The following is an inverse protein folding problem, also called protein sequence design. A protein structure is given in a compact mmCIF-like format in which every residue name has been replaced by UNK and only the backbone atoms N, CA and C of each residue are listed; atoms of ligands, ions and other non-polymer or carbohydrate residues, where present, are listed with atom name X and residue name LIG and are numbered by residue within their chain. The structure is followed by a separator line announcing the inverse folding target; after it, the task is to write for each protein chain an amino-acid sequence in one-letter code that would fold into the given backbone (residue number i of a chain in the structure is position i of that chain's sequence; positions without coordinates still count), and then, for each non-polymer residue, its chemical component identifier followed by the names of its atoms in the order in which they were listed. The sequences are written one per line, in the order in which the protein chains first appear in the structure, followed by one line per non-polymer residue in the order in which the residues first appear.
data_IF_683687293482
#
_entry.id   IF_683687293482
#
_cell.length_a   1.000
_cell.length_b   1.000
_cell.length_c   1.000
_cell.angle_alpha   90.00
_cell.angle_beta   90.00
_cell.angle_gamma   90.00
#
_symmetry.space_group_name_H-M   'P 1'
#
loop_
_entity.id
_entity.type
_entity.pdbx_description
1 polymer ?
#
# COMPACT_ATOMS: atom_id res chain seq x y z
N UNK A 1 -0.86 -10.19 18.35
CA UNK A 1 -2.35 -9.93 17.43
C UNK A 1 -1.74 -8.26 16.59
N UNK A 2 -0.89 -7.39 16.79
CA UNK A 2 -0.62 -6.55 16.35
C UNK A 2 0.23 -6.66 15.12
N UNK A 3 0.78 -8.51 15.19
CA UNK A 3 1.75 -8.38 13.61
C UNK A 3 1.00 -8.83 13.04
N UNK A 4 -0.34 -9.74 13.62
CA UNK A 4 -1.76 -10.37 12.82
C UNK A 4 -2.07 -8.90 12.14
N UNK A 5 -2.59 -8.46 12.67
CA UNK A 5 -3.21 -7.11 12.11
C UNK A 5 -2.70 -6.38 11.33
N UNK A 6 -1.35 -6.15 11.23
CA UNK A 6 -0.08 -5.47 10.13
C UNK A 6 -0.51 -6.44 8.96
N UNK A 7 0.13 -7.42 9.21
CA UNK A 7 -0.16 -8.57 7.78
C UNK A 7 -1.44 -9.05 7.27
N UNK A 8 -2.58 -8.90 7.83
CA UNK A 8 -3.84 -8.97 7.16
C UNK A 8 -4.11 -7.84 6.89
N UNK A 9 -4.26 -6.39 7.48
CA UNK A 9 -3.95 -5.11 6.57
C UNK A 9 -3.27 -4.62 5.56
N UNK A 10 -2.10 -5.22 5.22
CA UNK A 10 -1.02 -5.33 4.43
C UNK A 10 -1.70 -5.56 3.42
N UNK A 11 -1.61 -7.19 3.94
CA UNK A 11 -1.86 -8.20 2.83
C UNK A 11 -3.12 -8.10 1.84
N UNK A 12 -4.09 -8.27 2.27
CA UNK A 12 -5.77 -7.93 2.18
C UNK A 12 -5.76 -6.80 1.20
N UNK A 13 -5.46 -5.62 1.59
CA UNK A 13 -5.86 -4.83 0.10
C UNK A 13 -4.77 -5.09 -0.92
N UNK A 14 -3.80 -5.40 -1.11
CA UNK A 14 -3.26 -5.75 -2.32
C UNK A 14 -3.88 -6.53 -2.83
N UNK A 15 -4.43 -8.27 -1.92
CA UNK A 15 -4.77 -9.05 -3.01
C UNK A 15 -6.12 -8.64 -3.96
N UNK A 16 -7.18 -7.65 -2.71
CA UNK A 16 -8.12 -7.04 -3.19
C UNK A 16 -8.35 -6.35 -4.75
N UNK A 17 -6.66 -5.61 -4.35
CA UNK A 17 -6.41 -4.51 -5.91
C UNK A 17 -5.79 -5.27 -6.77
N UNK A 18 -5.16 -6.36 -6.88
CA UNK A 18 -4.25 -7.47 -7.32
C UNK A 18 -5.53 -8.51 -8.18
N UNK A 19 -6.21 -8.37 -7.58
CA UNK A 19 -7.14 -9.34 -8.11
C UNK A 19 -8.24 -8.10 -9.34
N UNK A 20 -8.66 -7.65 -8.88
CA UNK A 20 -9.28 -6.28 -9.46
C UNK A 20 -8.68 -6.41 -10.61
N UNK A 21 -7.44 -6.20 -10.90
CA UNK A 21 -6.44 -5.82 -11.81
C UNK A 21 -6.29 -7.03 -12.92
N UNK A 22 -6.26 -7.86 -12.25
CA UNK A 22 -6.14 -9.50 -13.12
C UNK A 22 -7.59 -9.81 -13.20
N UNK A 23 -8.14 -9.09 -13.11
CA UNK A 23 -10.00 -9.56 -13.49
C UNK A 23 -10.60 -8.81 -15.03
N UNK A 24 -9.87 -8.82 -16.33
CA UNK A 24 -9.85 -8.09 -17.33
C UNK A 24 -10.11 -6.40 -17.24
N UNK A 25 -9.02 -6.03 -16.87
CA UNK A 25 -8.78 -4.65 -17.33
C UNK A 25 -8.17 -4.30 -18.60
N UNK A 26 -9.11 -2.89 -19.18
CA UNK A 26 -8.51 -3.04 -20.69
C UNK A 26 -7.36 -2.10 -20.88
N UNK A 27 -7.29 -1.15 -19.60
CA UNK A 27 -6.07 -0.13 -18.95
C UNK A 27 -5.33 -0.33 -18.10
N UNK A 28 -3.96 -1.19 -18.72
CA UNK A 28 -3.20 -1.68 -16.97
C UNK A 28 -2.70 -0.16 -17.03
N UNK A 29 -2.04 0.52 -17.14
CA UNK A 29 -1.40 1.76 -16.82
C UNK A 29 -2.10 2.43 -15.82
N UNK A 30 -3.66 2.75 -15.96
CA UNK A 30 -4.37 3.76 -15.17
C UNK A 30 -4.80 2.50 -14.01
N UNK A 31 -4.76 1.51 -14.08
CA UNK A 31 -5.01 0.69 -13.35
C UNK A 31 -3.92 0.54 -11.93
N UNK A 32 -2.83 0.35 -12.99
CA UNK A 32 -1.13 0.51 -12.20
C UNK A 32 -1.10 1.41 -11.26
N UNK A 33 -1.42 2.57 -11.99
CA UNK A 33 -1.69 3.92 -10.90
C UNK A 33 -2.15 4.21 -10.16
N UNK A 34 -3.49 3.55 -10.20
CA UNK A 34 -4.64 3.75 -9.07
C UNK A 34 -4.08 2.60 -7.99
N UNK A 35 -3.68 1.78 -8.22
CA UNK A 35 -3.51 0.62 -7.44
C UNK A 35 -1.76 1.47 -6.62
N UNK A 36 -1.36 1.44 -6.98
CA UNK A 36 0.17 2.43 -6.58
C UNK A 36 -0.65 3.48 -5.62
N UNK A 37 -1.37 4.74 -5.83
CA UNK A 37 -1.38 5.33 -5.15
C UNK A 37 -2.36 5.21 -4.11
N UNK A 38 -3.03 4.16 -4.16
CA UNK A 38 -4.37 4.24 -3.36
C UNK A 38 -3.21 2.92 -2.23
N UNK A 39 -2.66 2.39 -2.62
CA UNK A 39 -1.55 1.15 -1.42
C UNK A 39 -0.67 1.91 -0.26
N UNK A 40 -0.19 2.86 -1.70
CA UNK A 40 0.97 3.90 -0.81
C UNK A 40 0.20 4.82 0.28
N UNK A 41 -1.08 5.38 0.05
CA UNK A 41 -1.91 6.10 0.94
C UNK A 41 -2.17 5.04 2.06
N UNK A 42 -2.86 3.64 1.96
CA UNK A 42 -2.96 2.65 2.99
C UNK A 42 -1.78 2.55 3.64
N UNK A 43 -0.54 2.56 3.19
CA UNK A 43 0.91 2.04 4.40
C UNK A 43 1.01 3.21 4.69
N UNK A 44 1.12 4.32 4.06
CA UNK A 44 0.92 5.45 5.28
C UNK A 44 0.22 5.50 6.50
N UNK A 45 -1.65 5.24 6.27
CA UNK A 45 -2.25 5.19 6.41
C UNK A 45 -1.90 4.17 7.77
N UNK A 46 -1.30 2.71 7.96
CA UNK A 46 -0.76 2.06 8.55
C UNK A 46 0.29 2.74 9.44
N UNK A 47 1.32 3.15 8.80
CA UNK A 47 1.86 3.70 9.55
C UNK A 47 1.69 4.77 10.30
N UNK A 48 0.63 5.36 10.61
CA UNK A 48 -0.18 6.44 11.76
C UNK A 48 -0.68 5.84 12.71
N UNK A 49 -1.74 4.56 12.39
CA UNK A 49 -2.25 3.86 13.20
C UNK A 49 -1.15 3.03 13.79
N UNK A 50 -0.06 2.13 13.60
CA UNK A 50 0.88 2.27 14.42
C UNK A 50 1.50 2.93 15.28
N UNK A 51 1.74 3.80 14.81
CA UNK A 51 2.58 5.37 15.80
C UNK A 51 1.13 5.15 17.25
N UNK A 52 0.41 5.85 16.50
CA UNK A 52 -1.03 5.77 17.66
C UNK A 52 -1.35 4.63 18.32
N UNK A 53 -0.63 3.30 18.12
CA UNK A 53 -1.33 2.09 19.10
C UNK A 53 0.50 1.98 19.52
N UNK A 54 1.09 3.12 19.54
CA UNK A 54 2.48 2.62 20.38
C UNK A 54 3.08 0.89 20.26
N UNK A 55 2.93 0.45 18.48
CA UNK A 55 3.32 -0.64 18.13
C UNK A 55 5.01 -0.35 18.02
N UNK A 56 5.50 -1.67 17.71
CA UNK A 56 7.25 -1.51 17.57
C UNK A 56 7.60 -0.47 16.57
N UNK A 57 8.68 -0.23 16.58
CA UNK A 57 9.67 0.89 15.54
C UNK A 57 9.66 0.40 14.14
N UNK A 58 9.90 -1.11 14.40
CA UNK A 58 10.07 -1.76 13.06
C UNK A 58 8.47 -1.40 12.20
N UNK A 59 7.49 -1.67 12.58
CA UNK A 59 6.12 -2.04 11.84
C UNK A 59 6.09 -0.29 11.01
N UNK A 60 6.34 0.64 12.14
CA UNK A 60 6.15 2.01 11.85
C UNK A 60 7.12 2.38 10.01
N UNK A 61 8.49 1.86 10.34
CA UNK A 61 9.30 2.34 9.49
C UNK A 61 9.26 1.13 8.30
N UNK A 62 8.78 0.28 8.22
CA UNK A 62 8.40 -0.84 7.41
C UNK A 62 7.32 -0.44 6.29
N UNK A 63 6.22 0.72 6.87
CA UNK A 63 5.09 1.10 6.55
C UNK A 63 5.28 2.32 5.77
N UNK A 64 6.39 3.33 6.56
CA UNK A 64 6.47 4.65 5.59
C UNK A 64 7.32 4.25 4.41
N UNK A 65 8.46 3.23 4.57
CA UNK A 65 9.37 2.22 3.22
C UNK A 65 8.35 2.52 2.18
N UNK A 66 7.35 1.76 2.83
CA UNK A 66 6.44 0.87 1.66
C UNK A 66 5.41 1.87 1.16
N UNK A 67 5.14 2.63 1.78
CA UNK A 67 4.53 3.88 1.63
C UNK A 67 5.02 4.93 0.80
N UNK A 68 5.90 5.30 0.82
CA UNK A 68 6.65 6.18 -0.10
C UNK A 68 7.33 5.29 -1.24
N UNK A 69 7.76 4.64 -1.26
CA UNK A 69 8.66 3.31 -2.00
C UNK A 69 7.20 3.41 -3.91
N UNK A 70 6.10 3.40 -3.08
CA UNK A 70 4.91 3.00 -3.91
C UNK A 70 4.66 4.25 -4.71
N UNK A 71 4.72 5.47 -3.87
CA UNK A 71 4.02 6.76 -3.68
C UNK A 71 5.12 7.47 -4.92
N UNK A 72 6.07 6.96 -4.66
CA UNK A 72 7.09 7.36 -5.88
C UNK A 72 7.41 6.16 -7.09
N UNK A 73 6.64 5.41 -7.22
CA UNK A 73 6.22 4.29 -8.32
C UNK A 73 5.29 5.06 -8.88
N UNK A 74 4.11 5.41 -8.39
CA UNK A 74 3.22 5.87 -9.03
C UNK A 74 3.58 7.74 -9.33
N UNK A 75 4.70 8.20 -9.21
CA UNK A 75 4.83 9.56 -9.68
C UNK A 75 5.81 9.16 -10.84
N UNK A 76 6.55 7.88 -10.73
CA UNK A 76 7.18 7.37 -12.24
C UNK A 76 5.96 7.23 -13.07
N UNK A 77 5.05 6.36 -13.32
CA UNK A 77 4.30 6.31 -13.99
C UNK A 77 3.46 7.10 -14.17
N UNK A 78 3.43 8.16 -13.48
CA UNK A 78 2.65 9.77 -13.97
C UNK A 78 3.80 9.79 -15.18
N UNK A 79 4.80 10.18 -14.87
CA UNK A 79 5.32 10.95 -15.76
C UNK A 79 5.89 10.30 -17.13
N UNK A 80 5.44 8.95 -17.63
CA UNK A 80 5.63 8.71 -18.85
C UNK A 80 4.03 8.25 -19.51
#
# INVERSE_FOLDING_TARGET
MITFLNIALGVLPAIILGASWSAGIEDDRHHRRMFLLVYGLWALTLAMWNWMRSAPPAWIVLWLVVGVATLIGWRAVRAR
#
